data_IF_820863846982
#
_entry.id   IF_820863846982
#
_cell.length_a   1.000
_cell.length_b   1.000
_cell.length_c   1.000
_cell.angle_alpha   90.00
_cell.angle_beta   90.00
_cell.angle_gamma   90.00
#
_symmetry.space_group_name_H-M   'P 1'
#
loop_
_entity.id
_entity.type
_entity.pdbx_description
1 polymer ?
#
# COMPACT_ATOMS: atom_id res chain seq x y z
N UNK A 1 -30.03 -38.49 -47.51
CA UNK A 1 -30.07 -38.83 -46.19
C UNK A 1 -28.89 -38.42 -45.39
N UNK A 2 -28.61 -38.01 -44.82
CA UNK A 2 -27.75 -37.27 -43.87
C UNK A 2 -27.58 -38.75 -42.68
N UNK A 3 -26.63 -39.05 -42.41
CA UNK A 3 -26.54 -39.93 -41.43
C UNK A 3 -26.66 -39.36 -39.91
N UNK A 4 -27.26 -39.81 -39.10
CA UNK A 4 -27.28 -39.29 -37.49
C UNK A 4 -25.71 -39.41 -36.94
N UNK A 5 -25.84 -37.62 -36.60
CA UNK A 5 -24.54 -37.78 -35.86
C UNK A 5 -23.97 -39.28 -34.97
N UNK A 6 -22.61 -39.09 -34.47
CA UNK A 6 -22.74 -40.37 -33.59
C UNK A 6 -22.58 -39.45 -32.22
N UNK A 7 -23.35 -40.81 -31.05
CA UNK A 7 -23.95 -40.40 -29.85
C UNK A 7 -22.53 -39.86 -29.23
N UNK A 8 -21.43 -40.31 -29.50
CA UNK A 8 -20.18 -39.89 -28.56
C UNK A 8 -19.72 -39.02 -29.59
N UNK A 9 -19.42 -37.55 -28.84
CA UNK A 9 -18.24 -37.01 -29.57
C UNK A 9 -17.05 -36.82 -29.00
N UNK A 10 -16.00 -36.61 -29.42
CA UNK A 10 -14.80 -36.48 -28.46
C UNK A 10 -15.04 -35.34 -27.99
N UNK A 11 -14.27 -34.80 -27.15
CA UNK A 11 -14.06 -33.76 -26.32
C UNK A 11 -13.38 -32.01 -27.31
N UNK A 12 -13.91 -31.02 -27.12
CA UNK A 12 -13.31 -30.33 -28.06
C UNK A 12 -11.70 -29.64 -27.93
N UNK A 13 -10.90 -30.12 -28.73
CA UNK A 13 -9.96 -29.18 -28.60
C UNK A 13 -9.73 -28.11 -29.04
N UNK A 14 -9.05 -26.89 -28.63
CA UNK A 14 -8.46 -27.12 -27.31
C UNK A 14 -8.98 -26.94 -26.26
N UNK A 15 -8.65 -28.22 -25.21
CA UNK A 15 -9.31 -28.15 -23.87
C UNK A 15 -9.50 -27.09 -23.06
N UNK A 16 -10.77 -26.41 -23.14
CA UNK A 16 -10.35 -24.79 -22.15
C UNK A 16 -10.57 -25.31 -20.68
N UNK A 17 -10.32 -26.53 -19.90
CA UNK A 17 -10.52 -26.94 -18.59
C UNK A 17 -9.74 -26.20 -17.91
N UNK A 18 -8.46 -26.15 -18.42
CA UNK A 18 -6.99 -25.18 -17.40
C UNK A 18 -7.57 -24.09 -16.52
N UNK A 19 -8.35 -22.99 -17.70
CA UNK A 19 -8.84 -21.65 -17.20
C UNK A 19 -10.34 -21.71 -16.29
N UNK A 20 -10.36 -22.90 -15.90
CA UNK A 20 -12.15 -22.82 -15.48
C UNK A 20 -11.36 -22.45 -13.69
N UNK A 21 -12.80 -22.19 -13.06
CA UNK A 21 -12.37 -21.29 -11.11
C UNK A 21 -12.70 -22.94 -11.16
N UNK A 22 -12.66 -23.57 -10.33
CA UNK A 22 -12.37 -24.15 -8.95
C UNK A 22 -13.79 -24.55 -8.88
N UNK A 23 -14.16 -25.75 -9.24
CA UNK A 23 -15.79 -26.20 -8.08
C UNK A 23 -15.73 -26.57 -6.91
N UNK A 24 -14.90 -26.50 -6.24
CA UNK A 24 -14.53 -27.03 -5.07
C UNK A 24 -15.09 -25.07 -4.37
N UNK A 25 -16.22 -25.37 -3.42
CA UNK A 25 -16.39 -24.38 -2.09
C UNK A 25 -15.67 -24.07 -1.59
N UNK A 26 -13.99 -24.46 -1.73
CA UNK A 26 -12.84 -23.86 -0.37
C UNK A 26 -12.60 -22.04 -0.90
N UNK A 27 -12.65 -21.62 -0.08
CA UNK A 27 -12.93 -19.90 -0.48
C UNK A 27 -10.88 -19.60 -0.56
N UNK A 28 -10.01 -20.46 -0.25
CA UNK A 28 -8.46 -20.54 -1.01
C UNK A 28 -8.42 -21.05 -2.13
N UNK A 29 -8.79 -21.59 -2.85
CA UNK A 29 -8.89 -22.16 -3.83
C UNK A 29 -9.15 -21.43 -5.21
N UNK A 30 -10.27 -20.58 -4.65
CA UNK A 30 -10.58 -19.70 -5.84
C UNK A 30 -9.82 -18.50 -5.49
N UNK A 31 -9.73 -18.17 -4.31
CA UNK A 31 -8.35 -16.72 -4.58
C UNK A 31 -7.20 -17.49 -5.12
N UNK A 32 -6.87 -18.40 -4.84
CA UNK A 32 -5.31 -19.08 -5.77
C UNK A 32 -5.90 -19.34 -6.97
N UNK A 33 -6.72 -19.42 -7.51
CA UNK A 33 -7.17 -19.31 -9.02
C UNK A 33 -7.44 -18.11 -9.42
N UNK A 34 -7.68 -17.26 -8.68
CA UNK A 34 -7.71 -15.82 -9.40
C UNK A 34 -6.22 -15.04 -9.27
N UNK A 35 -5.61 -15.56 -7.94
CA UNK A 35 -3.94 -14.96 -8.27
C UNK A 35 -3.51 -15.42 -9.59
N UNK A 36 -3.92 -16.99 -9.67
CA UNK A 36 -2.90 -17.43 -10.79
C UNK A 36 -3.22 -16.80 -12.07
N UNK A 37 -4.63 -16.70 -12.38
CA UNK A 37 -5.08 -15.96 -13.83
C UNK A 37 -4.75 -14.60 -13.67
N UNK A 38 -4.20 -13.97 -12.60
CA UNK A 38 -3.73 -12.32 -12.72
C UNK A 38 -1.98 -12.51 -12.83
N UNK A 39 -1.88 -13.54 -12.00
CA UNK A 39 -0.08 -13.82 -12.46
C UNK A 39 0.46 -13.91 -14.09
N UNK A 40 -0.59 -15.04 -14.40
CA UNK A 40 -0.73 -15.64 -15.80
C UNK A 40 -1.15 -14.41 -17.24
N UNK A 41 -2.22 -13.49 -16.55
CA UNK A 41 -2.62 -12.43 -17.40
C UNK A 41 -1.75 -11.07 -17.28
N UNK A 42 -0.96 -11.03 -16.83
CA UNK A 42 0.33 -9.84 -16.78
C UNK A 42 1.55 -9.80 -17.76
N UNK A 43 0.68 -10.27 -19.05
CA UNK A 43 1.22 -10.62 -20.27
C UNK A 43 2.92 -10.55 -20.69
N UNK A 44 3.68 -9.65 -19.68
CA UNK A 44 5.38 -10.49 -19.80
C UNK A 44 5.36 -11.73 -19.12
N UNK A 45 4.71 -11.66 -17.87
CA UNK A 45 5.20 -13.24 -17.11
C UNK A 45 4.88 -14.08 -17.92
N UNK A 46 3.74 -14.35 -19.03
CA UNK A 46 3.24 -15.17 -19.52
C UNK A 46 4.42 -15.97 -20.65
N UNK A 47 4.94 -14.47 -21.49
CA UNK A 47 5.87 -15.35 -22.69
C UNK A 47 6.84 -15.50 -21.80
N UNK A 48 7.42 -15.21 -20.87
CA UNK A 48 8.56 -16.09 -20.10
C UNK A 48 8.72 -17.55 -20.07
N UNK A 49 9.82 -17.75 -19.94
CA UNK A 49 10.13 -19.65 -19.81
C UNK A 49 9.40 -20.05 -18.37
N UNK A 50 9.17 -21.07 -17.98
CA UNK A 50 8.82 -21.45 -16.11
C UNK A 50 10.31 -20.87 -15.68
N UNK A 51 11.79 -20.80 -15.88
CA UNK A 51 12.50 -21.05 -15.50
C UNK A 51 12.96 -19.22 -14.86
N UNK A 52 12.49 -18.73 -16.06
CA UNK A 52 12.76 -16.72 -15.90
C UNK A 52 12.04 -16.89 -14.91
N UNK A 53 10.73 -17.21 -15.06
CA UNK A 53 9.89 -16.76 -13.98
C UNK A 53 10.22 -16.80 -12.19
N UNK A 54 11.08 -18.18 -12.36
CA UNK A 54 11.52 -18.27 -10.73
C UNK A 54 12.84 -17.38 -10.22
N UNK A 55 13.41 -16.91 -11.59
CA UNK A 55 14.69 -16.05 -11.10
C UNK A 55 13.53 -14.66 -11.10
N UNK A 56 13.40 -14.20 -11.68
CA UNK A 56 12.50 -13.14 -11.56
C UNK A 56 11.83 -12.98 -10.17
N UNK A 57 11.15 -13.97 -9.89
CA UNK A 57 10.44 -14.19 -8.19
C UNK A 57 11.73 -14.50 -7.31
N UNK A 58 12.47 -14.74 -7.70
CA UNK A 58 13.89 -14.88 -6.61
C UNK A 58 14.10 -13.28 -6.31
N UNK A 59 14.74 -13.00 -7.29
CA UNK A 59 15.06 -11.68 -7.61
C UNK A 59 14.37 -10.19 -6.39
N UNK A 60 12.83 -10.51 -6.99
CA UNK A 60 11.77 -10.08 -6.55
C UNK A 60 11.64 -9.70 -4.97
N UNK A 61 12.02 -11.33 -4.57
CA UNK A 61 11.47 -11.52 -3.51
C UNK A 61 13.35 -10.78 -2.50
N UNK A 62 14.25 -10.98 -3.18
CA UNK A 62 15.37 -10.40 -2.50
C UNK A 62 15.90 -9.28 -2.12
N UNK A 63 14.99 -8.57 -3.34
CA UNK A 63 14.99 -6.87 -3.54
C UNK A 63 13.56 -6.68 -2.74
N UNK A 64 12.70 -6.86 -2.77
CA UNK A 64 11.53 -6.86 -1.48
C UNK A 64 11.43 -6.89 0.05
N UNK A 65 12.61 -7.97 0.49
CA UNK A 65 12.61 -8.46 1.77
C UNK A 65 14.65 -7.33 1.78
N UNK A 66 15.05 -6.89 1.43
CA UNK A 66 16.06 -6.33 1.41
C UNK A 66 15.75 -4.62 1.64
N UNK A 67 14.70 -4.19 0.59
CA UNK A 67 13.73 -3.21 0.96
C UNK A 67 12.74 -2.80 1.77
N UNK A 68 12.47 -3.96 2.55
CA UNK A 68 11.81 -4.04 3.68
C UNK A 68 12.54 -3.87 5.09
N UNK A 69 13.99 -4.46 4.91
CA UNK A 69 14.34 -4.55 6.11
C UNK A 69 15.39 -3.11 6.23
N UNK A 70 15.79 -2.90 5.15
CA UNK A 70 15.69 -1.15 5.07
C UNK A 70 15.02 -0.41 5.51
N UNK A 71 14.08 -0.39 4.80
CA UNK A 71 12.61 0.38 5.55
C UNK A 71 12.56 0.22 7.44
N UNK A 72 12.39 -0.78 7.33
CA UNK A 72 13.34 -1.40 8.76
C UNK A 72 13.85 -0.59 9.33
N UNK A 73 15.26 -0.62 8.95
CA UNK A 73 16.32 -0.55 9.84
C UNK A 73 16.46 1.47 9.73
N UNK A 74 15.80 1.82 8.30
CA UNK A 74 16.17 3.30 8.28
C UNK A 74 15.79 4.09 8.38
N UNK A 75 14.03 3.60 8.52
CA UNK A 75 13.07 4.74 9.13
C UNK A 75 12.89 5.21 10.23
N UNK A 76 13.00 4.31 11.02
CA UNK A 76 13.27 4.68 13.02
C UNK A 76 14.44 5.80 12.92
N UNK A 77 15.95 5.46 12.58
CA UNK A 77 17.15 6.40 12.26
C UNK A 77 16.59 7.36 11.93
N UNK A 78 16.03 7.71 10.43
CA UNK A 78 15.31 9.34 10.47
C UNK A 78 14.34 10.04 11.05
N UNK A 79 13.86 9.28 11.58
CA UNK A 79 12.25 9.60 12.02
C UNK A 79 13.13 10.29 13.80
N UNK A 80 13.95 9.44 14.72
CA UNK A 80 14.85 9.56 15.53
C UNK A 80 15.22 11.27 15.49
N UNK A 81 16.24 11.86 14.38
CA UNK A 81 16.53 12.78 14.09
C UNK A 81 15.66 14.24 13.23
N UNK A 82 14.87 14.07 12.84
CA UNK A 82 13.57 14.82 12.43
C UNK A 82 13.13 15.35 13.59
N UNK A 83 13.00 14.22 14.42
CA UNK A 83 11.88 14.79 16.03
C UNK A 83 12.41 15.66 16.64
N UNK A 84 13.58 15.08 16.64
CA UNK A 84 14.58 16.24 17.70
C UNK A 84 14.27 17.82 17.13
N UNK A 85 14.64 17.57 15.78
CA UNK A 85 14.77 19.09 15.41
C UNK A 85 12.71 19.94 15.46
N UNK A 86 11.89 18.95 15.42
CA UNK A 86 10.63 19.07 15.29
C UNK A 86 10.14 20.00 16.37
N UNK A 87 11.04 18.92 17.58
CA UNK A 87 10.68 19.63 18.95
C UNK A 87 10.84 21.14 19.44
N UNK A 88 12.22 21.40 18.64
CA UNK A 88 12.31 22.45 18.91
C UNK A 88 11.42 23.75 18.39
N UNK A 89 10.80 23.70 16.98
CA UNK A 89 9.85 24.67 16.60
C UNK A 89 8.25 24.07 17.14
N UNK A 90 8.10 23.21 17.48
CA UNK A 90 6.85 22.99 18.03
C UNK A 90 6.80 22.91 19.56
N UNK A 91 7.59 23.55 20.41
CA UNK A 91 7.97 23.62 21.67
C UNK A 91 8.24 25.56 21.88
N UNK A 92 8.89 25.94 20.93
CA UNK A 92 9.70 27.47 20.97
C UNK A 92 8.83 28.29 20.36
N UNK A 93 7.53 27.97 19.42
CA UNK A 93 6.54 29.04 18.88
C UNK A 93 5.41 28.76 19.91
N UNK A 94 4.96 28.14 21.02
CA UNK A 94 4.18 28.22 22.00
C UNK A 94 4.74 29.48 23.28
N UNK A 95 5.67 29.31 23.36
CA UNK A 95 6.03 30.30 24.42
C UNK A 95 6.58 31.59 24.06
N UNK A 96 6.57 31.81 22.70
CA UNK A 96 6.83 33.28 22.21
C UNK A 96 5.38 33.76 21.60
N UNK A 97 4.43 32.72 20.98
CA UNK A 97 2.84 33.62 21.12
C UNK A 97 1.92 33.70 22.52
N UNK A 98 2.35 32.70 23.43
CA UNK A 98 1.80 32.95 24.74
C UNK A 98 2.22 34.48 25.57
N UNK A 99 3.84 34.54 25.28
CA UNK A 99 3.97 35.73 25.91
C UNK A 99 3.63 37.21 25.06
N UNK A 100 3.23 36.99 23.92
CA UNK A 100 2.54 38.01 23.51
C UNK A 100 1.23 38.41 23.75
N UNK A 101 0.54 37.58 23.79
CA UNK A 101 -0.51 37.39 24.29
C UNK A 101 -1.18 37.91 25.33
N UNK A 102 -0.60 37.36 26.19
CA UNK A 102 -0.81 37.77 27.67
C UNK A 102 -0.46 39.50 27.95
N UNK A 103 0.38 39.92 27.00
CA UNK A 103 1.19 41.01 27.04
C UNK A 103 -0.16 41.87 26.89
N UNK A 104 -0.76 41.87 25.82
CA UNK A 104 -1.57 42.69 24.32
C UNK A 104 -2.68 42.60 25.49
N UNK A 105 -3.09 41.67 25.87
CA UNK A 105 -4.76 41.37 27.23
C UNK A 105 -4.65 42.33 28.29
N UNK A 106 -2.98 42.27 29.16
CA UNK A 106 -2.84 43.09 30.17
C UNK A 106 -3.15 44.91 29.57
N UNK A 107 -2.41 44.92 28.33
CA UNK A 107 -2.57 46.72 27.49
C UNK A 107 -3.88 46.53 27.53
N UNK A 108 -4.94 46.07 26.66
CA UNK A 108 -6.16 45.73 26.43
C UNK A 108 -6.83 46.40 28.11
N UNK A 109 -6.54 45.82 28.55
CA UNK A 109 -7.40 45.20 30.13
C UNK A 109 -6.88 47.15 30.73
N UNK A 110 -5.74 47.40 30.82
CA UNK A 110 -5.60 48.91 31.32
C UNK A 110 -6.38 49.77 30.72
N UNK A 111 -6.59 49.74 29.19
CA UNK A 111 -6.89 50.87 28.69
C UNK A 111 -8.51 51.10 28.96
N UNK A 112 -9.04 49.65 28.77
CA UNK A 112 -10.53 49.90 29.43
C UNK A 112 -10.79 50.03 30.60
N UNK A 113 -9.71 50.15 32.05
CA UNK A 113 -9.83 50.62 33.36
C UNK A 113 -9.39 51.99 33.06
N UNK A 114 -8.62 52.28 32.07
CA UNK A 114 -8.31 53.70 32.45
C UNK A 114 -9.59 55.00 31.47
N UNK A 115 -10.11 53.76 30.36
CA UNK A 115 -11.55 54.60 29.87
C UNK A 115 -12.52 54.93 31.17
N UNK A 116 -12.68 53.81 31.53
CA UNK A 116 -13.85 53.75 32.80
C UNK A 116 -14.18 54.71 33.69
N UNK A 117 -12.73 55.34 33.59
CA UNK A 117 -12.58 56.28 34.87
C UNK A 117 -12.77 57.78 34.42
N UNK A 118 -13.26 58.26 33.44
CA UNK A 118 -13.15 59.23 32.70
C UNK A 118 -14.71 59.47 32.43
#
# INVERSE_FOLDING_TARGET
MIPDPPSHLPPPRPDSRETRPPKSKSRIAYYGWRAKMWVEGTLVLHMLEPWEKLLLLFIFLVLSSLFITGLIRFLPHHIAVMQRRTIYYIWGNTSSSVAVDDSDLSRAVNDFTTRSEL
#
